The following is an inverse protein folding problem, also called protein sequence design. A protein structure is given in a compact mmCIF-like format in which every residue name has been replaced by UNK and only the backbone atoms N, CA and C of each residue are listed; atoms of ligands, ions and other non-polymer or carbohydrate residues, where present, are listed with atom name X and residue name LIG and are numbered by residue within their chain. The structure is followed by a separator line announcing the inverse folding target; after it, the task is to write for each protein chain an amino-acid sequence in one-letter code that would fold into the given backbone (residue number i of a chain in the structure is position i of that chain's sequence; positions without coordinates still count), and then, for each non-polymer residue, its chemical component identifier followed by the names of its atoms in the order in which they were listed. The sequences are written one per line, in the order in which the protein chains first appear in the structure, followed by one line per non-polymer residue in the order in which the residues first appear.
data_IF_829678926225
#
_entry.id   IF_829678926225
#
_cell.length_a   1.000
_cell.length_b   1.000
_cell.length_c   1.000
_cell.angle_alpha   90.00
_cell.angle_beta   90.00
_cell.angle_gamma   90.00
#
_symmetry.space_group_name_H-M   'P 1'
#
loop_
_entity.id
_entity.type
_entity.pdbx_description
1 polymer ?
#
# COMPACT_ATOMS: atom_id res chain seq x y z
N UNK A 1 106.43 54.72 41.29
CA UNK A 1 104.79 53.95 41.58
C UNK A 1 103.74 54.39 41.54
N UNK A 2 103.46 55.22 42.68
CA UNK A 2 102.24 55.99 42.90
C UNK A 2 101.78 56.72 41.64
N UNK A 3 102.96 57.85 41.00
CA UNK A 3 102.36 58.74 39.82
C UNK A 3 102.21 57.85 38.41
N UNK A 4 102.70 56.98 38.58
CA UNK A 4 102.42 55.46 37.51
C UNK A 4 100.95 55.38 37.71
N UNK A 5 100.48 55.05 38.64
CA UNK A 5 99.52 54.10 39.01
C UNK A 5 98.17 55.14 38.95
N UNK A 6 98.33 56.58 38.99
CA UNK A 6 97.52 57.50 38.92
C UNK A 6 97.45 58.06 37.05
N UNK A 7 98.27 57.69 36.28
CA UNK A 7 98.43 57.91 35.32
C UNK A 7 97.17 56.69 34.78
N UNK A 8 97.72 55.99 34.56
CA UNK A 8 96.99 54.46 34.37
C UNK A 8 95.62 54.67 35.02
N UNK A 9 95.06 54.94 36.18
CA UNK A 9 93.77 55.27 36.74
C UNK A 9 93.30 56.24 35.68
N UNK A 10 94.02 57.51 35.71
CA UNK A 10 93.37 58.48 34.79
C UNK A 10 92.91 58.28 32.89
N UNK A 11 93.78 57.42 32.61
CA UNK A 11 93.81 56.85 31.09
C UNK A 11 92.79 55.65 30.77
N UNK A 12 92.12 54.84 31.95
CA UNK A 12 91.30 53.66 31.98
C UNK A 12 89.84 54.89 32.35
N UNK A 13 89.62 55.95 33.19
CA UNK A 13 88.44 56.77 33.65
C UNK A 13 88.68 57.45 32.55
N UNK A 14 89.21 58.17 31.35
CA UNK A 14 89.16 58.64 30.46
C UNK A 14 88.42 57.59 29.13
N UNK A 15 89.11 55.84 28.82
CA UNK A 15 88.28 55.39 28.21
C UNK A 15 87.33 55.11 28.42
N UNK A 16 87.00 54.51 29.97
CA UNK A 16 85.29 54.40 29.91
C UNK A 16 84.62 55.10 29.97
N UNK A 17 84.88 56.95 30.04
CA UNK A 17 83.97 57.74 29.85
C UNK A 17 83.62 57.66 27.89
N UNK A 18 84.95 57.84 27.05
CA UNK A 18 84.53 57.35 25.84
C UNK A 18 83.59 56.07 25.37
N UNK A 19 83.75 55.01 26.41
CA UNK A 19 83.04 53.74 25.56
C UNK A 19 81.52 54.25 26.55
N UNK A 20 81.46 54.56 27.80
CA UNK A 20 80.03 55.09 28.04
C UNK A 20 79.01 55.91 26.72
N UNK A 21 79.87 56.89 26.44
CA UNK A 21 79.51 57.71 25.18
C UNK A 21 79.19 57.08 23.87
N UNK A 22 80.02 55.86 23.38
CA UNK A 22 79.55 54.97 22.43
C UNK A 22 78.90 54.34 22.57
N UNK A 23 78.52 53.72 23.98
CA UNK A 23 77.18 53.11 24.07
C UNK A 23 76.00 53.90 24.46
N UNK A 24 76.08 54.72 24.84
CA UNK A 24 74.62 56.11 24.87
C UNK A 24 74.63 56.21 23.79
N UNK A 25 75.05 56.45 22.52
CA UNK A 25 74.91 56.78 21.00
C UNK A 25 74.36 55.47 20.51
N UNK A 26 75.23 54.46 20.53
CA UNK A 26 74.56 53.00 20.04
C UNK A 26 72.84 52.87 20.62
N UNK A 27 72.91 53.08 21.81
CA UNK A 27 71.41 52.20 22.49
C UNK A 27 70.52 53.70 21.78
N UNK A 28 71.02 54.80 21.81
CA UNK A 28 70.07 56.21 21.08
C UNK A 28 69.79 55.57 19.77
N UNK A 29 70.33 54.98 18.84
CA UNK A 29 70.99 54.60 17.36
C UNK A 29 69.41 53.11 17.69
N UNK A 30 69.72 52.44 18.20
CA UNK A 30 68.92 51.89 18.35
C UNK A 30 67.75 51.90 18.60
N UNK A 31 67.38 52.70 19.40
CA UNK A 31 66.49 53.11 20.30
C UNK A 31 65.45 53.63 18.93
N UNK A 32 65.82 54.59 18.21
CA UNK A 32 65.45 55.25 16.74
C UNK A 32 65.23 54.83 16.03
N UNK A 33 65.52 53.53 15.74
CA UNK A 33 65.47 52.23 14.68
C UNK A 33 64.45 51.63 15.05
N UNK A 34 64.25 50.72 16.18
CA UNK A 34 63.30 50.36 17.01
C UNK A 34 61.78 51.22 16.72
N UNK A 35 62.28 52.57 17.19
CA UNK A 35 60.86 53.52 16.86
C UNK A 35 60.17 53.42 15.06
N UNK A 36 61.29 53.53 14.49
CA UNK A 36 60.58 53.05 12.99
C UNK A 36 59.91 51.91 12.55
N UNK A 37 60.85 51.38 12.91
CA UNK A 37 59.77 49.80 12.81
C UNK A 37 58.93 49.58 13.31
N UNK A 38 58.60 50.28 14.59
CA UNK A 38 57.19 49.79 15.38
C UNK A 38 56.44 50.92 14.52
N UNK A 39 56.62 52.38 14.12
CA UNK A 39 55.75 52.78 13.59
C UNK A 39 55.38 52.57 11.72
N UNK A 40 56.40 51.56 11.11
CA UNK A 40 56.21 50.95 10.11
C UNK A 40 55.00 49.82 10.60
N UNK A 41 55.17 48.81 11.45
CA UNK A 41 54.30 47.91 11.74
C UNK A 41 52.92 48.46 11.94
N UNK A 42 52.51 49.62 12.65
CA UNK A 42 51.74 50.23 13.07
C UNK A 42 50.99 50.70 11.90
N UNK A 43 51.87 51.60 10.80
CA UNK A 43 51.01 51.94 9.36
C UNK A 43 50.20 51.37 8.82
N UNK A 44 51.26 49.77 8.68
CA UNK A 44 51.17 48.88 7.65
C UNK A 44 49.64 48.16 8.75
N UNK A 45 49.47 48.04 9.96
CA UNK A 45 48.08 47.43 10.34
C UNK A 45 47.09 48.48 10.16
N UNK A 46 46.96 49.76 10.14
CA UNK A 46 46.03 50.47 9.81
C UNK A 46 45.74 50.43 8.74
N UNK A 47 46.58 50.51 7.68
CA UNK A 47 46.15 50.16 6.77
C UNK A 47 45.28 49.03 6.30
N UNK A 48 45.89 47.97 6.72
CA UNK A 48 45.13 46.84 6.89
C UNK A 48 43.85 47.03 7.67
N UNK A 49 43.37 47.51 8.32
CA UNK A 49 42.12 47.61 9.05
C UNK A 49 40.98 48.79 8.24
N UNK A 50 41.86 49.40 7.30
CA UNK A 50 40.89 50.36 7.05
C UNK A 50 40.42 49.69 5.47
N UNK A 51 41.42 49.13 4.94
CA UNK A 51 41.06 47.48 3.94
C UNK A 51 39.59 46.65 4.32
N UNK A 52 39.60 46.07 5.87
CA UNK A 52 38.89 45.29 5.85
C UNK A 52 37.81 45.97 6.15
N UNK A 53 37.79 47.34 7.11
CA UNK A 53 36.29 47.73 7.19
C UNK A 53 35.37 48.30 5.66
N UNK A 54 36.35 48.65 4.52
CA UNK A 54 36.16 49.03 3.13
C UNK A 54 35.36 47.87 2.45
N UNK A 55 36.11 46.51 2.96
CA UNK A 55 35.56 44.95 2.78
C UNK A 55 34.35 45.21 3.32
N UNK A 56 33.67 44.78 4.63
CA UNK A 56 32.93 44.60 5.26
C UNK A 56 31.74 45.48 4.95
N UNK A 57 31.95 46.87 4.46
CA UNK A 57 30.99 47.57 3.77
C UNK A 57 30.16 47.15 2.37
N UNK A 58 31.41 46.88 2.07
CA UNK A 58 30.76 46.54 0.59
C UNK A 58 30.62 44.74 0.88
N UNK A 59 30.12 43.81 1.93
CA UNK A 59 29.69 42.92 1.85
C UNK A 59 28.62 43.24 2.37
N UNK A 60 28.09 44.22 3.31
CA UNK A 60 26.75 44.69 4.32
C UNK A 60 25.93 45.06 2.75
N UNK A 61 26.59 45.97 1.97
CA UNK A 61 25.65 46.18 0.49
C UNK A 61 25.13 45.22 -0.14
N UNK A 62 26.18 44.34 -0.58
CA UNK A 62 25.68 43.37 -1.46
C UNK A 62 24.66 42.99 -0.35
N UNK A 63 24.85 42.29 0.77
CA UNK A 63 23.60 41.55 1.40
C UNK A 63 22.06 41.69 1.58
N UNK A 64 22.48 43.43 1.60
CA UNK A 64 20.84 44.27 1.74
C UNK A 64 20.56 44.01 0.65
N UNK A 65 20.81 44.70 -0.51
CA UNK A 65 20.39 44.02 -1.82
C UNK A 65 19.83 42.75 -2.47
N UNK A 66 20.68 41.57 -1.96
CA UNK A 66 20.68 40.61 -2.30
C UNK A 66 19.12 39.85 -1.14
N UNK A 67 18.68 40.35 -0.15
CA UNK A 67 17.66 40.09 0.81
C UNK A 67 16.60 41.21 0.00
N UNK A 68 16.74 42.35 -0.49
CA UNK A 68 15.69 42.70 -1.10
C UNK A 68 15.37 42.14 -2.33
N UNK A 69 16.39 41.69 -3.30
CA UNK A 69 15.76 40.88 -4.20
C UNK A 69 14.72 39.45 -3.69
N UNK A 70 15.40 38.78 -2.74
CA UNK A 70 14.83 37.75 -1.92
C UNK A 70 13.44 38.05 -1.97
N UNK A 71 13.32 39.18 -0.86
CA UNK A 71 11.85 39.51 -0.93
C UNK A 71 11.36 39.49 -1.82
N UNK A 72 11.69 40.40 -2.42
CA UNK A 72 10.57 40.81 -3.78
C UNK A 72 10.21 39.60 -5.05
N UNK A 73 11.03 38.14 -5.18
CA UNK A 73 10.49 37.39 -5.53
C UNK A 73 9.79 36.37 -4.61
N UNK A 74 10.12 36.47 -3.56
CA UNK A 74 8.61 35.88 -2.70
C UNK A 74 7.70 36.08 -2.45
N UNK A 75 7.41 37.27 -2.73
CA UNK A 75 5.77 38.52 -3.22
C UNK A 75 5.53 38.09 -4.29
N UNK A 76 6.28 37.83 -5.42
CA UNK A 76 5.56 37.45 -6.79
C UNK A 76 4.96 36.24 -6.46
N UNK A 77 6.21 35.09 -5.81
CA UNK A 77 5.50 33.48 -6.23
C UNK A 77 4.61 33.62 -4.93
N UNK A 78 4.58 33.96 -4.07
CA UNK A 78 3.01 34.22 -3.18
C UNK A 78 1.69 34.63 -3.92
N UNK A 79 1.89 35.97 -4.51
CA UNK A 79 0.60 36.52 -5.46
C UNK A 79 0.28 35.57 -6.40
N UNK A 80 1.22 34.77 -7.45
CA UNK A 80 0.88 33.73 -8.44
C UNK A 80 0.09 32.50 -7.80
N UNK A 81 0.89 31.86 -6.75
CA UNK A 81 0.34 31.14 -5.70
C UNK A 81 -1.26 31.34 -5.46
N UNK A 82 -1.66 32.26 -4.97
CA UNK A 82 -2.77 33.08 -4.50
C UNK A 82 -3.51 32.81 -6.11
N UNK A 83 -3.41 33.53 -6.78
CA UNK A 83 -4.00 32.99 -8.19
C UNK A 83 -4.46 32.39 -8.76
N UNK A 84 -3.15 31.48 -8.85
CA UNK A 84 -3.20 29.95 -8.92
C UNK A 84 -5.07 29.12 -8.17
N UNK A 85 -4.67 29.31 -6.75
CA UNK A 85 -5.50 28.89 -5.83
C UNK A 85 -6.91 29.29 -6.15
N UNK A 86 -6.86 30.71 -6.39
CA UNK A 86 -8.19 31.31 -7.03
C UNK A 86 -8.78 30.62 -7.86
N UNK A 87 -7.93 30.18 -9.24
CA UNK A 87 -8.16 29.82 -10.09
C UNK A 87 -9.29 28.23 -9.34
N UNK A 88 -8.55 27.62 -9.06
CA UNK A 88 -8.59 26.28 -9.01
C UNK A 88 -9.67 25.83 -7.95
N UNK A 89 -10.28 26.68 -7.23
CA UNK A 89 -11.27 26.71 -5.94
C UNK A 89 -12.71 27.08 -6.99
N UNK A 90 -12.43 28.61 -8.15
CA UNK A 90 -13.57 28.37 -8.35
C UNK A 90 -13.80 27.66 -9.60
N UNK A 91 -12.74 26.44 -10.49
CA UNK A 91 -13.17 25.37 -10.61
C UNK A 91 -13.68 24.70 -10.40
N UNK A 92 -13.75 24.21 -9.22
CA UNK A 92 -14.39 23.29 -8.39
C UNK A 92 -15.59 23.43 -7.81
N UNK A 93 -16.08 24.68 -7.74
CA UNK A 93 -17.35 25.25 -7.04
C UNK A 93 -18.10 25.15 -8.56
N UNK A 94 -17.63 25.23 -10.14
CA UNK A 94 -18.04 25.10 -11.23
C UNK A 94 -18.66 23.38 -11.24
N UNK A 95 -17.72 22.42 -10.93
CA UNK A 95 -17.50 20.78 -10.74
C UNK A 95 -18.96 20.53 -9.69
N UNK A 96 -18.90 20.94 -8.80
CA UNK A 96 -19.74 20.92 -7.08
C UNK A 96 -21.26 21.13 -8.12
N UNK A 97 -21.16 22.46 -8.36
CA UNK A 97 -22.59 23.22 -8.82
C UNK A 97 -23.09 22.05 -10.01
N UNK A 98 -22.22 21.91 -10.98
CA UNK A 98 -22.63 20.58 -12.01
C UNK A 98 -22.86 19.21 -11.20
N UNK A 99 -22.43 18.79 -10.13
CA UNK A 99 -22.96 17.37 -9.71
C UNK A 99 -24.37 17.46 -9.17
N UNK A 100 -24.55 18.66 -8.52
CA UNK A 100 -25.40 19.38 -7.76
C UNK A 100 -27.09 19.05 -8.31
N UNK A 101 -26.95 19.69 -9.47
CA UNK A 101 -27.98 19.28 -11.16
C UNK A 101 -27.94 18.18 -10.95
N UNK A 102 -27.19 17.19 -11.46
CA UNK A 102 -27.53 15.81 -11.83
C UNK A 102 -27.87 14.37 -10.15
N UNK A 103 -27.48 15.53 -8.87
CA UNK A 103 -27.77 14.69 -7.91
C UNK A 103 -29.51 14.90 -7.75
N UNK A 104 -29.64 16.36 -8.45
CA UNK A 104 -31.32 16.87 -8.38
C UNK A 104 -32.11 15.99 -9.19
N UNK A 105 -31.51 15.52 -10.25
CA UNK A 105 -32.51 14.88 -11.59
C UNK A 105 -32.40 13.68 -10.99
N UNK A 106 -31.63 12.86 -10.39
CA UNK A 106 -31.27 11.20 -10.17
C UNK A 106 -32.51 11.15 -8.66
N UNK A 107 -33.06 12.17 -7.94
CA UNK A 107 -33.44 12.32 -6.84
C UNK A 107 -34.98 12.46 -7.30
N UNK A 108 -35.07 12.71 -8.27
CA UNK A 108 -36.05 13.50 -9.29
C UNK A 108 -36.99 11.77 -9.95
N UNK A 109 -35.91 11.28 -10.53
CA UNK A 109 -35.97 9.60 -10.97
C UNK A 109 -36.14 8.68 -9.92
N UNK A 110 -35.43 8.60 -8.66
CA UNK A 110 -36.16 7.91 -7.82
C UNK A 110 -37.60 7.85 -7.50
N UNK A 111 -37.76 9.20 -6.94
CA UNK A 111 -38.80 9.39 -6.70
C UNK A 111 -40.21 9.45 -7.75
N UNK A 112 -39.64 9.04 -8.81
CA UNK A 112 -40.93 8.54 -9.88
C UNK A 112 -40.93 6.91 -9.77
N UNK A 113 -40.03 6.54 -9.54
CA UNK A 113 -39.52 5.17 -9.65
C UNK A 113 -40.21 4.08 -8.16
N UNK A 114 -39.94 4.96 -7.52
CA UNK A 114 -40.96 4.77 -5.98
C UNK A 114 -42.53 4.76 -6.11
N UNK A 115 -42.99 5.78 -6.79
CA UNK A 115 -44.59 6.24 -6.78
C UNK A 115 -44.90 4.89 -7.99
N UNK A 116 -44.14 4.41 -8.86
CA UNK A 116 -44.30 3.43 -10.04
C UNK A 116 -44.47 1.70 -8.82
N UNK A 117 -43.35 1.62 -8.17
CA UNK A 117 -43.23 0.30 -7.42
C UNK A 117 -44.73 0.45 -6.61
N UNK A 118 -45.25 1.66 -5.61
CA UNK A 118 -46.35 2.24 -4.96
C UNK A 118 -47.53 1.44 -5.67
N UNK A 119 -47.60 1.85 -6.99
CA UNK A 119 -48.70 1.34 -7.48
C UNK A 119 -48.70 0.44 -8.23
N UNK A 120 -47.78 -0.62 -8.36
CA UNK A 120 -47.22 -2.18 -8.81
C UNK A 120 -48.13 -3.17 -7.90
N UNK A 121 -47.09 -2.73 -6.68
CA UNK A 121 -47.51 -3.70 -5.47
C UNK A 121 -49.17 -3.67 -4.83
N UNK A 122 -49.78 -1.71 -5.14
CA UNK A 122 -51.51 -1.74 -5.05
C UNK A 122 -52.41 -2.72 -6.02
N UNK A 123 -51.40 -2.83 -7.15
CA UNK A 123 -52.31 -3.87 -8.05
C UNK A 123 -52.07 -5.72 -7.92
N UNK A 124 -50.76 -5.52 -7.10
CA UNK A 124 -50.97 -7.14 -6.60
C UNK A 124 -51.33 -7.28 -5.92
N UNK A 125 -51.69 -6.65 -4.93
CA UNK A 125 -52.48 -6.94 -4.05
C UNK A 125 -54.16 -7.28 -3.86
N UNK A 126 -54.33 -6.23 -5.43
CA UNK A 126 -55.77 -6.06 -5.90
C UNK A 126 -55.76 -8.13 -6.33
N UNK A 127 -54.80 -8.14 -7.27
CA UNK A 127 -54.83 -9.70 -7.92
C UNK A 127 -54.57 -10.32 -6.82
N UNK A 128 -54.10 -10.35 -6.03
CA UNK A 128 -54.04 -11.56 -5.03
C UNK A 128 -55.03 -11.85 -4.19
N UNK A 129 -55.90 -10.52 -3.88
CA UNK A 129 -56.98 -10.35 -3.11
C UNK A 129 -58.93 -11.14 -3.79
N UNK A 130 -58.30 -11.21 -5.57
CA UNK A 130 -59.14 -12.06 -6.58
C UNK A 130 -59.03 -12.96 -6.44
N UNK A 131 -57.72 -13.15 -6.48
CA UNK A 131 -57.43 -15.30 -6.51
C UNK A 131 -57.17 -15.93 -5.35
N UNK A 132 -57.72 -15.12 -4.19
CA UNK A 132 -57.95 -15.83 -2.58
C UNK A 132 -59.52 -15.70 -3.03
N UNK A 133 -60.12 -15.03 -3.07
CA UNK A 133 -61.99 -15.03 -3.03
C UNK A 133 -62.36 -16.21 -4.53
N UNK A 134 -61.24 -16.52 -5.38
CA UNK A 134 -61.40 -17.33 -6.50
C UNK A 134 -61.28 -18.70 -5.91
N UNK A 135 -59.81 -18.80 -5.33
CA UNK A 135 -59.37 -20.36 -4.75
C UNK A 135 -60.60 -20.02 -3.52
N UNK A 136 -60.96 -19.78 -2.68
CA UNK A 136 -61.94 -19.69 -1.52
C UNK A 136 -63.83 -20.47 -2.09
N UNK A 137 -63.94 -19.86 -3.13
CA UNK A 137 -65.06 -20.35 -4.04
C UNK A 137 -65.02 -21.60 -4.47
N UNK A 138 -63.29 -21.80 -5.22
CA UNK A 138 -63.30 -22.97 -5.73
C UNK A 138 -62.87 -24.36 -4.55
N UNK A 139 -62.67 -23.79 -3.48
CA UNK A 139 -62.19 -24.52 -2.19
C UNK A 139 -63.57 -24.76 -1.33
N UNK A 140 -64.87 -24.00 -1.24
CA UNK A 140 -65.94 -24.33 -0.94
C UNK A 140 -67.13 -25.06 -1.57
N UNK A 141 -66.92 -25.44 -3.28
CA UNK A 141 -66.85 -26.28 -4.12
C UNK A 141 -66.58 -27.62 -4.33
N UNK A 142 -65.24 -27.38 -3.70
CA UNK A 142 -64.51 -28.89 -3.84
C UNK A 142 -64.95 -29.40 -2.30
N UNK A 143 -65.23 -28.32 -1.50
CA UNK A 143 -65.66 -29.16 -0.32
C UNK A 143 -67.41 -29.98 -0.23
N UNK A 144 -68.27 -29.10 -0.97
CA UNK A 144 -69.24 -29.24 -0.81
C UNK A 144 -69.20 -30.68 -2.21
N UNK A 145 -68.27 -30.82 -3.29
CA UNK A 145 -67.74 -32.47 -3.78
C UNK A 145 -67.36 -33.15 -2.62
N UNK A 146 -66.24 -32.76 -1.70
CA UNK A 146 -65.70 -33.68 -1.33
C UNK A 146 -66.93 -34.11 -0.06
N UNK A 147 -67.90 -33.41 0.46
CA UNK A 147 -69.15 -33.97 1.56
C UNK A 147 -70.22 -34.93 0.78
N UNK A 148 -70.03 -34.46 -0.67
CA UNK A 148 -70.40 -35.82 -1.68
C UNK A 148 -69.74 -36.87 -1.86
N UNK A 149 -68.79 -36.66 -1.88
CA UNK A 149 -67.51 -37.99 -1.72
C UNK A 149 -67.63 -38.61 -0.44
N UNK A 150 -67.35 -37.77 0.22
CA UNK A 150 -67.32 -38.17 2.12
C UNK A 150 -68.93 -38.87 2.06
N UNK A 151 -69.88 -38.41 2.06
CA UNK A 151 -71.07 -39.72 1.58
C UNK A 151 -71.04 -41.08 1.29
N UNK A 152 -69.90 -40.91 -0.24
CA UNK A 152 -69.92 -42.34 -1.08
C UNK A 152 -68.11 -43.03 -0.09
N UNK A 153 -67.70 -42.12 0.63
CA UNK A 153 -65.91 -42.95 1.74
C UNK A 153 -66.79 -43.03 2.52
N UNK A 154 -67.58 -43.34 3.53
CA UNK A 154 -67.82 -43.91 4.74
C UNK A 154 -67.11 -45.48 4.15
N UNK A 155 -66.33 -45.38 3.95
CA UNK A 155 -65.41 -46.33 3.08
C UNK A 155 -63.90 -46.19 3.27
N UNK A 156 -63.25 -45.71 4.09
CA UNK A 156 -61.73 -45.35 4.15
C UNK A 156 -60.80 -45.01 5.25
N UNK A 157 -60.70 -45.24 6.27
CA UNK A 157 -60.03 -44.63 7.22
C UNK A 157 -58.55 -44.88 6.78
N UNK A 158 -57.96 -44.61 6.11
CA UNK A 158 -56.10 -44.54 5.87
C UNK A 158 -55.51 -42.78 5.32
N UNK A 159 -56.46 -41.94 5.22
CA UNK A 159 -55.95 -40.63 4.98
C UNK A 159 -54.75 -39.96 6.07
N UNK A 160 -55.18 -40.45 7.28
CA UNK A 160 -54.27 -39.60 8.09
C UNK A 160 -52.71 -39.82 8.32
N UNK A 161 -52.06 -41.27 8.57
CA UNK A 161 -51.14 -41.65 7.80
C UNK A 161 -50.38 -41.82 6.59
N UNK A 162 -51.17 -41.27 5.65
CA UNK A 162 -50.94 -40.42 4.24
C UNK A 162 -49.73 -39.56 4.36
N UNK A 163 -50.33 -38.38 5.42
CA UNK A 163 -50.13 -37.10 5.87
C UNK A 163 -48.75 -37.12 6.34
N UNK A 164 -48.75 -37.87 7.38
CA UNK A 164 -47.33 -38.04 8.27
C UNK A 164 -46.03 -38.63 7.33
N UNK A 165 -46.72 -39.59 6.57
CA UNK A 165 -45.40 -40.21 5.48
C UNK A 165 -45.23 -39.01 4.30
N UNK A 166 -46.18 -37.84 3.57
CA UNK A 166 -45.61 -37.51 2.90
C UNK A 166 -44.46 -36.10 3.61
N UNK A 167 -45.21 -35.83 4.30
CA UNK A 167 -44.14 -34.47 5.28
C UNK A 167 -42.58 -35.07 5.75
N UNK A 168 -42.61 -36.47 6.17
CA UNK A 168 -41.44 -37.17 6.04
C UNK A 168 -40.61 -37.30 4.71
N UNK A 169 -41.01 -37.31 3.54
CA UNK A 169 -40.32 -37.42 2.79
C UNK A 169 -40.47 -35.60 2.10
N UNK A 170 -41.26 -34.47 2.62
CA UNK A 170 -40.51 -33.35 1.66
C UNK A 170 -39.26 -33.14 2.40
N UNK A 171 -39.06 -33.39 3.75
CA UNK A 171 -38.06 -33.04 4.62
C UNK A 171 -36.87 -33.98 4.43
N UNK A 172 -37.09 -34.71 3.56
CA UNK A 172 -36.05 -35.73 3.35
C UNK A 172 -35.20 -35.35 1.60
N UNK A 173 -36.38 -34.79 1.05
CA UNK A 173 -35.91 -33.57 -0.55
C UNK A 173 -35.55 -32.42 -0.38
N UNK A 174 -35.83 -31.87 0.92
CA UNK A 174 -34.85 -30.51 1.29
C UNK A 174 -33.60 -30.95 1.41
N UNK A 175 -33.46 -31.90 2.38
CA UNK A 175 -32.44 -32.47 2.81
C UNK A 175 -31.81 -32.72 2.24
N UNK A 176 -31.96 -33.75 1.31
CA UNK A 176 -31.27 -34.10 -0.03
C UNK A 176 -31.26 -33.02 -1.74
N UNK A 177 -31.84 -31.69 -1.07
CA UNK A 177 -31.69 -30.92 -2.04
C UNK A 177 -30.68 -29.81 -1.59
N UNK A 178 -30.59 -29.94 -0.28
CA UNK A 178 -29.24 -29.06 0.44
C UNK A 178 -28.03 -29.51 0.43
N UNK A 179 -27.80 -30.77 0.18
CA UNK A 179 -26.57 -31.98 0.59
C UNK A 179 -26.05 -32.03 -1.21
N UNK A 180 -27.50 -31.86 -2.13
CA UNK A 180 -26.85 -32.00 -3.57
C UNK A 180 -26.50 -30.40 -3.77
N UNK A 181 -26.62 -29.44 -2.91
CA UNK A 181 -26.42 -27.75 -3.52
C UNK A 181 -25.11 -27.42 -2.68
N UNK A 182 -24.71 -27.90 -1.47
CA UNK A 182 -23.64 -27.87 -1.04
C UNK A 182 -22.34 -29.06 -1.65
N UNK A 183 -22.91 -30.19 -2.00
CA UNK A 183 -21.70 -30.94 -3.22
C UNK A 183 -21.85 -30.30 -4.64
N UNK A 184 -22.13 -29.45 -5.52
CA UNK A 184 -22.16 -29.03 -6.55
C UNK A 184 -21.39 -27.52 -6.35
N UNK A 185 -21.53 -26.96 -5.26
CA UNK A 185 -20.70 -25.66 -5.03
C UNK A 185 -20.14 -25.65 -4.10
N UNK A 186 -19.51 -26.90 -3.75
CA UNK A 186 -18.18 -26.93 -2.86
C UNK A 186 -17.01 -26.39 -3.71
N UNK A 187 -16.28 -25.53 -3.70
CA UNK A 187 -15.05 -25.20 -4.41
C UNK A 187 -13.88 -26.46 -4.26
N UNK A 188 -13.64 -26.75 -5.80
CA UNK A 188 -13.08 -27.33 -5.90
C UNK A 188 -11.20 -26.64 -6.44
N UNK A 189 -10.32 -27.07 -5.55
CA UNK A 189 -9.07 -26.15 -5.66
C UNK A 189 -8.64 -27.00 -6.78
N UNK A 190 -7.93 -26.29 -8.06
CA UNK A 190 -7.31 -26.01 -8.96
C UNK A 190 -6.23 -25.74 -8.58
N UNK A 191 -5.18 -27.21 -9.07
CA UNK A 191 -3.71 -26.70 -8.77
C UNK A 191 -2.88 -25.99 -10.05
N UNK A 192 -1.91 -24.88 -10.00
CA UNK A 192 -1.82 -24.54 -11.12
C UNK A 192 -0.15 -24.45 -10.26
N UNK A 193 0.85 -25.43 -10.92
CA UNK A 193 2.10 -25.35 -10.88
C UNK A 193 2.26 -23.35 -11.27
N UNK A 194 3.07 -22.98 -10.44
CA UNK A 194 3.89 -21.61 -10.63
C UNK A 194 5.14 -21.55 -9.82
N UNK A 195 6.15 -20.36 -10.37
CA UNK A 195 7.22 -19.77 -9.65
C UNK A 195 7.79 -18.80 -9.70
N UNK A 196 8.33 -18.00 -9.08
CA UNK A 196 8.65 -16.43 -9.46
C UNK A 196 9.27 -16.48 -10.46
N UNK A 197 9.02 -15.76 -11.33
CA UNK A 197 9.21 -15.09 -12.48
C UNK A 197 10.17 -13.86 -13.09
N UNK A 198 9.59 -12.79 -12.68
CA UNK A 198 10.54 -11.95 -12.82
C UNK A 198 10.21 -10.58 -11.64
N UNK A 199 11.12 -9.77 -11.67
CA UNK A 199 10.77 -7.99 -10.96
C UNK A 199 10.28 -6.72 -12.19
N UNK A 200 9.21 -6.23 -11.48
CA UNK A 200 8.78 -5.05 -12.19
C UNK A 200 10.09 -4.21 -12.77
N UNK A 201 10.11 -4.06 -13.55
CA UNK A 201 11.62 -2.96 -14.71
C UNK A 201 11.36 -1.58 -13.71
N UNK A 202 10.11 -1.40 -13.44
CA UNK A 202 10.04 -0.11 -12.48
C UNK A 202 10.97 0.23 -11.35
N UNK A 203 11.31 -0.44 -10.61
CA UNK A 203 11.87 -0.83 -9.48
C UNK A 203 13.38 -1.61 -9.89
N UNK A 204 14.38 -0.33 -10.38
CA UNK A 204 15.81 -0.87 -10.24
C UNK A 204 16.63 -1.21 -9.19
N UNK A 205 17.47 -1.70 -8.75
CA UNK A 205 18.48 -1.90 -7.45
C UNK A 205 19.24 -1.09 -7.56
N UNK A 206 19.69 -0.21 -8.92
CA UNK A 206 20.77 1.22 -8.55
C UNK A 206 20.08 1.75 -10.37
N UNK A 207 20.72 2.75 -10.34
CA UNK A 207 20.69 3.23 -11.94
C UNK A 207 21.45 2.77 -12.36
N UNK A 208 22.73 1.87 -12.71
CA UNK A 208 23.35 1.31 -13.42
C UNK A 208 22.66 -0.39 -13.67
N UNK A 209 21.39 -0.33 -13.31
CA UNK A 209 20.53 -1.86 -13.72
C UNK A 209 21.49 -3.39 -12.95
N UNK A 210 22.21 -3.03 -12.19
CA UNK A 210 23.49 -3.69 -11.79
C UNK A 210 22.86 -5.25 -11.76
N UNK A 211 21.56 -5.46 -11.17
CA UNK A 211 20.84 -6.91 -10.62
C UNK A 211 19.49 -7.05 -12.13
N UNK A 212 19.46 -7.80 -12.57
CA UNK A 212 18.99 -8.73 -13.81
C UNK A 212 17.39 -8.98 -13.03
N UNK A 213 16.55 -7.68 -13.54
CA UNK A 213 14.89 -7.84 -13.25
C UNK A 213 14.38 -9.26 -14.37
N UNK A 214 15.21 -10.01 -14.57
CA UNK A 214 14.23 -11.17 -15.28
C UNK A 214 15.29 -12.66 -14.52
N UNK A 215 16.31 -12.23 -13.63
CA UNK A 215 17.31 -13.59 -13.36
C UNK A 215 17.68 -12.33 -12.12
N UNK A 216 17.15 -12.09 -10.89
CA UNK A 216 17.56 -11.36 -10.03
C UNK A 216 19.13 -11.61 -8.92
N UNK A 217 20.00 -11.89 -9.22
CA UNK A 217 20.87 -12.84 -8.82
C UNK A 217 21.97 -11.93 -8.28
N UNK A 218 22.69 -11.80 -7.17
CA UNK A 218 24.13 -11.30 -6.79
C UNK A 218 23.33 -9.75 -6.07
N UNK A 219 24.29 -8.94 -5.67
CA UNK A 219 24.39 -7.76 -4.72
C UNK A 219 24.23 -6.66 -5.33
N UNK A 220 23.80 -5.61 -4.90
CA UNK A 220 23.69 -4.09 -5.78
C UNK A 220 25.30 -3.53 -5.84
N UNK A 221 25.61 -3.24 -6.63
CA UNK A 221 26.97 -2.69 -6.88
C UNK A 221 27.42 -1.07 -5.94
N UNK A 222 26.19 -0.72 -6.03
CA UNK A 222 25.82 0.88 -5.03
C UNK A 222 25.52 0.88 -3.51
N UNK A 223 25.43 -0.71 -3.21
CA UNK A 223 25.07 -1.08 -1.87
C UNK A 223 23.39 -1.14 -1.37
N UNK A 224 23.04 -0.78 -2.64
CA UNK A 224 20.99 -0.90 -2.30
C UNK A 224 20.89 -2.19 -1.68
N UNK A 225 19.93 -2.16 -0.80
CA UNK A 225 19.24 -3.32 -0.29
C UNK A 225 18.18 -3.91 -1.51
N UNK A 226 18.16 -5.46 -2.31
CA UNK A 226 17.11 -5.60 -2.96
C UNK A 226 17.04 -7.31 -3.29
N UNK A 227 16.19 -7.57 -3.95
CA UNK A 227 16.27 -9.34 -4.05
C UNK A 227 16.69 -9.71 -4.75
N UNK A 228 16.96 -11.17 -4.36
CA UNK A 228 17.50 -12.67 -5.19
C UNK A 228 16.05 -13.81 -5.04
N UNK A 229 16.47 -14.22 -6.24
CA UNK A 229 15.42 -15.41 -6.33
C UNK A 229 16.38 -16.66 -6.35
N UNK A 230 16.23 -17.10 -5.31
CA UNK A 230 17.55 -18.48 -4.86
C UNK A 230 17.27 -19.61 -5.80
N UNK A 231 15.43 -19.75 -5.96
CA UNK A 231 15.16 -21.01 -6.83
C UNK A 231 13.53 -20.28 -6.88
N UNK A 232 13.13 -21.27 -7.68
CA UNK A 232 11.25 -20.93 -8.17
C UNK A 232 10.35 -20.60 -7.33
N UNK A 233 10.43 -21.11 -5.88
CA UNK A 233 9.80 -20.36 -4.33
C UNK A 233 9.98 -19.58 -4.15
N UNK A 234 12.14 -19.28 -3.64
CA UNK A 234 12.76 -18.66 -2.42
C UNK A 234 13.41 -17.43 -2.78
N UNK A 235 12.68 -16.41 -2.16
CA UNK A 235 13.37 -15.56 -2.66
C UNK A 235 13.65 -14.69 -0.78
N UNK A 236 15.49 -14.16 -1.42
CA UNK A 236 16.05 -13.74 -0.44
C UNK A 236 15.87 -12.03 -0.37
N UNK A 237 15.92 -11.70 0.74
CA UNK A 237 16.37 -10.21 0.29
C UNK A 237 17.97 -9.44 1.14
N UNK A 238 18.17 -9.11 0.34
CA UNK A 238 20.16 -8.57 0.63
C UNK A 238 20.00 -7.59 1.05
N UNK A 239 19.75 -7.16 1.89
CA UNK A 239 19.66 -5.96 2.81
C UNK A 239 20.89 -5.16 2.08
N UNK A 240 20.53 -3.42 2.55
CA UNK A 240 21.52 -2.58 1.87
C UNK A 240 22.82 -2.42 2.64
N UNK A 241 24.06 -2.06 2.15
CA UNK A 241 25.34 -1.70 2.95
C UNK A 241 24.89 -0.74 3.55
N UNK A 242 25.05 -0.54 4.95
CA UNK A 242 25.20 0.69 6.24
C UNK A 242 26.21 1.61 5.58
N UNK A 243 25.37 3.13 5.60
CA UNK A 243 26.13 4.03 5.26
C UNK A 243 26.15 4.13 3.45
N UNK A 244 25.72 3.16 2.76
CA UNK A 244 26.32 3.25 1.17
C UNK A 244 24.89 3.42 0.69
N UNK A 245 23.98 2.72 0.77
CA UNK A 245 22.97 2.58 -0.10
C UNK A 245 21.58 2.54 1.18
N UNK A 246 20.07 2.31 -0.07
CA UNK A 246 18.88 2.43 0.66
C UNK A 246 18.40 0.62 0.68
N UNK A 247 17.64 0.40 1.27
CA UNK A 247 16.84 -1.03 0.79
C UNK A 247 15.27 -0.48 0.13
N UNK A 248 15.72 -0.84 -1.26
CA UNK A 248 14.91 -0.98 -1.92
C UNK A 248 12.80 -1.65 -2.00
N UNK A 249 12.20 -0.89 -2.60
CA UNK A 249 11.10 -2.11 -2.68
C UNK A 249 10.97 -2.76 -4.17
N UNK A 250 10.31 -3.71 -3.97
CA UNK A 250 10.59 -4.68 -5.17
C UNK A 250 9.47 -5.22 -5.64
N UNK A 251 8.84 -5.11 -6.99
CA UNK A 251 7.65 -5.97 -7.29
C UNK A 251 8.11 -7.48 -8.03
N UNK A 252 7.28 -8.37 -7.26
CA UNK A 252 7.81 -9.81 -7.97
C UNK A 252 6.31 -9.65 -8.58
N UNK A 253 6.43 -10.95 -9.69
CA UNK A 253 5.34 -11.85 -10.39
C UNK A 253 5.87 -13.19 -10.35
N UNK A 254 4.68 -13.88 -10.35
CA UNK A 254 4.88 -15.29 -10.76
C UNK A 254 4.81 -15.66 -12.45
N UNK A 255 4.93 -16.68 -12.87
CA UNK A 255 4.84 -17.19 -14.20
C UNK A 255 3.87 -17.39 -14.82
N UNK A 256 3.17 -18.17 -14.05
CA UNK A 256 1.55 -18.48 -14.68
C UNK A 256 0.44 -17.83 -13.79
N UNK A 257 -0.21 -17.21 -14.59
CA UNK A 257 -1.79 -16.21 -15.00
C UNK A 257 -3.03 -17.42 -14.27
N UNK A 258 -3.84 -16.75 -13.50
CA UNK A 258 -4.98 -17.23 -13.41
C UNK A 258 -5.92 -16.65 -14.02
N UNK A 259 -6.71 -17.41 -15.11
CA UNK A 259 -7.46 -16.94 -16.09
C UNK A 259 -8.65 -17.42 -15.34
N UNK A 260 -9.52 -16.50 -15.80
CA UNK A 260 -11.44 -16.62 -15.26
C UNK A 260 -11.71 -18.16 -16.05
N UNK A 261 -12.64 -19.34 -15.37
CA UNK A 261 -12.92 -20.64 -16.39
C UNK A 261 -13.61 -19.77 -16.96
N UNK A 262 -13.62 -19.97 -18.42
CA UNK A 262 -14.56 -19.69 -19.61
C UNK A 262 -15.90 -20.48 -19.51
N UNK A 263 -16.05 -21.80 -18.97
CA UNK A 263 -17.27 -22.74 -18.82
C UNK A 263 -17.46 -23.54 -18.20
N UNK A 264 -17.25 -23.70 -16.82
CA UNK A 264 -17.40 -24.63 -15.75
C UNK A 264 -18.63 -24.09 -14.92
N UNK A 265 -19.01 -25.16 -14.24
CA UNK A 265 -20.20 -25.44 -13.70
C UNK A 265 -20.02 -25.71 -12.27
N UNK A 266 -19.08 -25.40 -11.76
CA UNK A 266 -17.96 -26.11 -10.89
C UNK A 266 -17.68 -24.65 -10.11
N UNK A 267 -17.39 -24.34 -8.78
CA UNK A 267 -17.28 -23.18 -7.68
C UNK A 267 -15.27 -23.54 -7.53
N UNK A 268 -14.83 -23.01 -8.38
CA UNK A 268 -13.14 -23.30 -9.03
C UNK A 268 -12.26 -22.07 -8.07
N UNK A 269 -11.08 -22.76 -7.30
CA UNK A 269 -10.86 -21.97 -6.16
C UNK A 269 -8.71 -22.09 -6.50
N UNK A 270 -8.13 -21.13 -6.63
CA UNK A 270 -6.74 -20.85 -6.43
C UNK A 270 -6.71 -20.47 -5.21
N UNK A 271 -5.49 -20.92 -4.42
CA UNK A 271 -4.96 -20.47 -3.29
C UNK A 271 -3.38 -20.50 -3.94
N UNK A 272 -2.63 -19.75 -2.94
CA UNK A 272 -0.67 -19.79 -2.83
C UNK A 272 -0.94 -19.35 -1.31
N UNK A 273 0.39 -19.91 -0.65
CA UNK A 273 1.04 -19.43 0.28
C UNK A 273 2.16 -19.05 0.43
N UNK A 274 2.37 -17.55 1.11
CA UNK A 274 4.01 -17.55 1.29
C UNK A 274 4.50 -17.25 2.75
N UNK A 275 5.13 -17.96 3.22
CA UNK A 275 6.20 -17.37 4.11
C UNK A 275 7.04 -16.61 4.74
N UNK A 276 7.00 -15.77 5.70
CA UNK A 276 7.68 -14.63 5.73
C UNK A 276 8.83 -14.33 6.60
N UNK A 277 10.02 -13.86 6.22
CA UNK A 277 10.83 -13.79 7.11
C UNK A 277 11.85 -12.34 7.08
N UNK A 278 11.53 -11.84 8.12
CA UNK A 278 11.87 -10.48 8.38
C UNK A 278 13.34 -10.54 8.11
N UNK A 279 14.24 -9.67 7.28
CA UNK A 279 15.30 -9.25 7.03
C UNK A 279 16.06 -7.85 7.90
N UNK A 280 15.23 -7.46 8.03
CA UNK A 280 15.54 -5.96 8.55
C UNK A 280 14.79 -4.54 9.29
N UNK A 281 15.06 -3.66 9.67
CA UNK A 281 13.77 -2.61 10.05
C UNK A 281 13.14 -1.64 8.83
N UNK A 282 11.90 -1.12 9.37
CA UNK A 282 11.88 -0.67 8.23
C UNK A 282 10.93 -1.50 6.87
N UNK A 283 10.42 -3.03 7.29
CA UNK A 283 9.55 -3.67 6.06
C UNK A 283 8.61 -2.90 6.34
N UNK A 284 8.46 -3.60 4.57
CA UNK A 284 6.98 -3.42 3.66
C UNK A 284 7.11 -4.51 3.11
N UNK A 285 5.61 -5.12 3.24
CA UNK A 285 5.17 -6.20 2.25
C UNK A 285 3.70 -6.59 1.98
N UNK A 286 3.78 -6.52 0.93
CA UNK A 286 2.07 -6.98 0.64
C UNK A 286 2.25 -8.18 -0.27
N UNK A 287 0.66 -8.75 -0.69
CA UNK A 287 0.79 -10.04 -1.68
C UNK A 287 -0.79 -10.14 -1.40
N UNK A 288 -1.09 -10.30 -2.90
CA UNK A 288 -2.21 -10.57 -3.10
C UNK A 288 -2.33 -11.05 -5.00
N UNK A 289 -3.41 -10.43 -5.85
CA UNK A 289 -3.48 -10.60 -6.60
C UNK A 289 -3.61 -9.69 -7.74
N UNK A 290 -3.33 -9.25 -8.69
CA UNK A 290 -3.07 -8.31 -9.42
C UNK A 290 -3.45 -8.58 -10.99
N UNK A 291 -4.41 -7.46 -11.72
CA UNK A 291 -4.42 -7.69 -13.64
C UNK A 291 -4.19 -5.72 -13.79
N UNK A 292 -4.48 -6.16 -15.37
CA UNK A 292 -4.58 -4.34 -15.69
C UNK A 292 -5.29 -3.32 -15.25
N UNK A 293 -6.60 -4.32 -14.31
CA UNK A 293 -8.07 -3.47 -13.62
C UNK A 293 -7.89 -3.38 -12.56
N UNK A 294 -7.66 -4.00 -11.98
CA UNK A 294 -8.28 -4.72 -10.23
C UNK A 294 -6.79 -5.07 -9.82
N UNK A 295 -6.72 -4.58 -8.16
CA UNK A 295 -5.44 -4.02 -7.35
C UNK A 295 -6.25 -4.74 -5.95
N UNK A 296 -5.93 -6.05 -5.54
CA UNK A 296 -6.45 -6.36 -4.35
C UNK A 296 -4.94 -7.27 -3.24
N UNK A 297 -4.47 -6.70 -2.38
CA UNK A 297 -3.19 -7.17 -1.48
C UNK A 297 -3.95 -7.12 -0.42
N UNK A 298 -3.17 -8.29 0.82
CA UNK A 298 -2.97 -7.62 2.10
C UNK A 298 -1.11 -7.32 2.23
N UNK A 299 -1.07 -6.19 2.89
CA UNK A 299 -0.07 -5.47 3.58
C UNK A 299 0.30 -5.81 4.78
N UNK A 300 1.20 -5.57 5.36
CA UNK A 300 1.87 -6.03 6.72
C UNK A 300 1.91 -5.01 7.60
N UNK A 301 0.87 -4.03 7.50
CA UNK A 301 -0.06 -3.47 8.57
C UNK A 301 -1.46 -3.69 8.58
N UNK A 302 -1.64 -5.25 8.19
CA UNK A 302 -3.09 -5.86 8.81
C UNK A 302 -4.35 -4.99 7.39
N UNK A 303 -3.99 -3.89 6.47
CA UNK A 303 -5.04 -3.56 5.84
C UNK A 303 -5.25 -4.50 4.46
N UNK A 304 -5.96 -4.67 3.79
CA UNK A 304 -6.94 -5.14 2.86
C UNK A 304 -6.79 -3.74 1.63
N UNK A 305 -6.02 -4.15 0.84
CA UNK A 305 -6.39 -2.89 -0.36
C UNK A 305 -7.09 -3.42 -1.49
N UNK A 306 -7.76 -2.54 -2.10
CA UNK A 306 -8.65 -3.39 -3.19
C UNK A 306 -8.97 -2.19 -3.44
N UNK A 307 -8.74 -1.93 -5.17
CA UNK A 307 -9.19 -1.45 -6.40
C UNK A 307 -9.76 -1.73 -7.58
N UNK A 308 -10.83 -1.46 -7.70
CA UNK A 308 -11.93 -2.36 -8.52
C UNK A 308 -11.21 -1.57 -10.09
N UNK A 309 -10.98 -0.94 -10.09
CA UNK A 309 -10.58 0.27 -11.05
C UNK A 309 -9.28 1.37 -10.95
N UNK A 310 -8.18 1.04 -12.30
CA UNK A 310 -7.25 1.91 -11.58
C UNK A 310 -7.60 3.04 -11.30
N UNK A 311 -8.86 3.77 -11.86
CA UNK A 311 -9.23 5.06 -12.24
C UNK A 311 -10.06 5.18 -10.81
N UNK A 312 -10.15 4.34 -10.01
CA UNK A 312 -11.43 4.72 -8.69
C UNK A 312 -10.39 4.50 -7.61
N UNK A 313 -10.89 4.90 -6.71
CA UNK A 313 -10.44 5.12 -4.98
C UNK A 313 -10.34 3.83 -4.74
N UNK A 314 -9.02 3.92 -3.77
CA UNK A 314 -8.58 2.66 -3.35
C UNK A 314 -9.27 2.04 -1.93
N UNK A 315 -10.36 1.26 -1.98
CA UNK A 315 -11.15 0.79 -0.50
C UNK A 315 -10.24 0.09 -0.15
N UNK A 316 -10.05 0.13 1.64
CA UNK A 316 -9.28 -0.18 2.63
C UNK A 316 -9.98 -0.78 3.58
N UNK A 317 -10.01 -2.34 3.83
CA UNK A 317 -10.14 -2.98 5.30
C UNK A 317 -9.33 -3.35 5.91
N UNK A 318 -9.52 -3.00 6.99
CA UNK A 318 -8.62 -3.41 8.42
C UNK A 318 -9.13 -4.88 9.03
N UNK A 319 -8.23 -5.53 8.93
CA UNK A 319 -8.20 -7.04 9.63
C UNK A 319 -7.82 -6.81 11.19
N UNK A 320 -8.77 -6.90 12.43
CA UNK A 320 -8.64 -6.80 13.84
C UNK A 320 -7.68 -7.85 14.43
N UNK A 321 -6.91 -7.67 15.24
CA UNK A 321 -5.83 -8.31 15.85
C UNK A 321 -4.54 -8.84 14.79
N UNK A 322 -4.63 -8.12 13.78
CA UNK A 322 -3.95 -8.52 12.88
C UNK A 322 -2.36 -8.03 13.34
N UNK A 323 -1.15 -9.46 12.89
CA UNK A 323 -0.03 -9.25 13.47
C UNK A 323 0.91 -9.58 12.72
N UNK A 324 2.05 -9.33 11.70
CA UNK A 324 3.14 -9.61 10.88
C UNK A 324 4.23 -10.05 11.29
N UNK A 325 4.12 -11.46 11.78
CA UNK A 325 5.45 -11.94 12.63
C UNK A 325 6.83 -12.74 11.71
N UNK A 326 7.65 -12.64 12.48
CA UNK A 326 8.96 -13.32 11.51
C UNK A 326 8.33 -15.17 11.58
N UNK A 327 8.14 -15.69 10.83
CA UNK A 327 7.95 -17.33 10.38
C UNK A 327 6.56 -17.27 10.12
N UNK A 328 5.40 -16.24 9.90
CA UNK A 328 4.26 -16.38 9.97
C UNK A 328 3.98 -17.10 8.17
N UNK A 329 3.18 -17.62 7.84
CA UNK A 329 2.29 -18.20 6.94
C UNK A 329 1.10 -17.40 6.30
N UNK A 330 1.19 -16.57 5.52
CA UNK A 330 -0.30 -15.93 4.94
C UNK A 330 -0.35 -16.25 3.52
N UNK A 331 -1.74 -17.14 3.13
CA UNK A 331 -2.44 -17.25 2.22
C UNK A 331 -3.16 -16.28 0.95
N UNK A 332 -3.16 -16.21 -0.01
CA UNK A 332 -4.37 -15.85 -0.71
C UNK A 332 -4.83 -16.53 -1.53
N UNK A 333 -6.41 -16.55 -1.44
CA UNK A 333 -7.46 -17.04 -2.38
C UNK A 333 -8.22 -16.56 -3.55
N UNK A 334 -8.41 -17.39 -4.50
CA UNK A 334 -9.60 -16.38 -5.18
C UNK A 334 -10.34 -17.49 -5.46
N UNK A 335 -11.52 -17.20 -5.11
CA UNK A 335 -13.18 -17.99 -5.94
C UNK A 335 -13.64 -17.66 -6.76
N UNK A 336 -13.52 -18.21 -8.30
CA UNK A 336 -14.62 -17.98 -8.85
C UNK A 336 -16.03 -18.97 -8.80
N UNK A 337 -16.98 -18.27 -8.72
CA UNK A 337 -18.47 -19.12 -8.37
C UNK A 337 -18.66 -19.10 -9.94
N UNK A 338 -19.66 -20.47 -10.34
CA UNK A 338 -20.09 -21.09 -11.06
C UNK A 338 -20.34 -19.85 -12.09
N UNK A 339 -20.03 -20.13 -13.81
CA UNK A 339 -20.39 -18.93 -14.80
C UNK A 339 -21.73 -18.66 -15.07
N UNK A 340 -22.77 -19.58 -14.81
CA UNK A 340 -24.02 -19.70 -15.26
C UNK A 340 -25.01 -19.13 -13.95
N UNK A 341 -24.44 -19.18 -12.85
CA UNK A 341 -25.05 -18.24 -10.98
C UNK A 341 -25.06 -17.03 -11.70
N UNK A 342 -26.68 -16.67 -12.36
CA UNK A 342 -26.65 -14.90 -12.01
C UNK A 342 -26.29 -14.02 -10.71
N UNK A 343 -25.63 -12.96 -10.91
CA UNK A 343 -25.23 -11.99 -9.72
C UNK A 343 -24.49 -12.82 -8.75
N UNK A 344 -23.63 -13.88 -8.86
CA UNK A 344 -22.41 -13.86 -8.13
C UNK A 344 -21.26 -13.78 -8.73
N UNK A 345 -20.21 -13.09 -7.71
CA UNK A 345 -19.24 -12.67 -8.84
C UNK A 345 -17.87 -13.35 -7.81
N UNK A 346 -16.58 -13.29 -8.54
CA UNK A 346 -15.53 -13.59 -7.57
C UNK A 346 -15.16 -13.24 -6.52
N UNK A 347 -14.79 -13.75 -5.48
CA UNK A 347 -13.99 -12.85 -4.39
C UNK A 347 -12.77 -13.52 -4.14
N UNK A 348 -11.83 -12.50 -3.54
CA UNK A 348 -10.50 -13.18 -2.59
C UNK A 348 -10.64 -12.67 -0.74
N UNK A 349 -9.68 -13.86 -0.50
CA UNK A 349 -9.95 -13.79 0.96
C UNK A 349 -8.26 -14.00 1.47
N UNK A 350 -8.06 -13.93 2.38
CA UNK A 350 -6.73 -13.96 3.09
C UNK A 350 -6.75 -15.17 4.40
N UNK A 351 -5.54 -15.38 4.49
CA UNK A 351 -5.59 -16.62 5.33
C UNK A 351 -4.14 -16.57 6.24
N UNK A 352 -4.17 -16.56 7.45
CA UNK A 352 -2.94 -16.62 8.38
C UNK A 352 -2.87 -17.54 9.32
N UNK A 353 -1.89 -18.71 9.10
CA UNK A 353 -1.20 -19.61 10.05
C UNK A 353 -2.74 -20.87 9.62
N UNK A 354 -3.06 -20.97 8.66
CA UNK A 354 -4.02 -21.43 8.13
C UNK A 354 -5.38 -21.59 8.27
N UNK A 355 -5.33 -20.21 8.99
CA UNK A 355 -6.76 -19.74 9.49
C UNK A 355 -7.27 -18.42 8.52
N UNK A 356 -8.51 -17.95 8.04
CA UNK A 356 -8.87 -17.20 7.00
C UNK A 356 -8.80 -15.86 8.31
N UNK A 357 -8.67 -15.01 7.73
CA UNK A 357 -8.48 -13.18 8.43
C UNK A 357 -9.13 -12.24 7.36
N UNK A 358 -10.03 -11.65 8.36
CA UNK A 358 -10.96 -10.67 7.54
C UNK A 358 -12.00 -11.15 7.16
N UNK A 359 -12.67 -10.17 6.03
CA UNK A 359 -14.16 -10.56 5.31
C UNK A 359 -12.85 -11.17 3.89
N UNK A 360 -13.79 -12.07 3.25
CA UNK A 360 -13.13 -11.98 1.63
C UNK A 360 -13.97 -10.73 0.92
N UNK A 361 -13.49 -10.58 0.04
CA UNK A 361 -13.43 -8.92 -0.59
C UNK A 361 -14.27 -9.51 -2.01
N UNK A 362 -15.55 -9.10 -2.30
CA UNK A 362 -15.93 -9.51 -3.61
C UNK A 362 -15.60 -8.52 -4.55
N UNK A 363 -15.23 -9.36 -5.76
CA UNK A 363 -14.54 -8.46 -6.87
C UNK A 363 -15.96 -8.35 -7.59
N UNK A 364 -16.10 -6.69 -8.11
CA UNK A 364 -17.80 -6.43 -8.54
C UNK A 364 -17.67 -6.16 -10.27
N UNK A 365 -16.32 -6.26 -10.87
CA UNK A 365 -16.18 -5.90 -12.15
C UNK A 365 -16.85 -6.92 -12.74
N UNK A 366 -17.40 -7.29 -14.08
CA UNK A 366 -18.07 -8.00 -14.87
C UNK A 366 -16.62 -8.86 -15.84
N UNK A 367 -15.67 -8.66 -15.71
CA UNK A 367 -14.68 -9.25 -17.00
C UNK A 367 -13.09 -9.06 -15.79
N UNK A 368 -12.80 -10.68 -15.66
CA UNK A 368 -11.45 -10.85 -15.18
C UNK A 368 -10.61 -11.62 -16.25
N UNK A 369 -10.25 -11.15 -17.27
CA UNK A 369 -9.09 -11.84 -18.08
C UNK A 369 -8.19 -13.11 -17.39
N UNK A 370 -7.45 -12.33 -16.56
CA UNK A 370 -6.70 -12.84 -15.41
C UNK A 370 -5.96 -12.36 -14.13
N UNK A 371 -5.67 -12.91 -13.35
CA UNK A 371 -4.85 -12.70 -12.37
C UNK A 371 -3.10 -13.17 -12.09
N UNK A 372 -2.49 -12.09 -11.85
CA UNK A 372 -0.95 -12.32 -11.67
C UNK A 372 -1.27 -12.12 -10.35
N UNK A 373 -0.24 -13.41 -9.66
CA UNK A 373 0.39 -13.51 -8.37
C UNK A 373 1.12 -12.44 -8.37
N UNK A 374 1.26 -11.74 -6.88
CA UNK A 374 1.79 -10.44 -6.86
C UNK A 374 2.31 -10.47 -5.47
N UNK A 375 3.40 -10.16 -5.35
CA UNK A 375 3.81 -9.59 -4.15
C UNK A 375 5.03 -8.32 -4.40
N UNK A 376 5.06 -7.92 -2.95
CA UNK A 376 6.36 -6.42 -2.80
C UNK A 376 6.98 -6.61 -2.01
N UNK A 377 7.81 -6.31 -2.23
CA UNK A 377 8.87 -6.67 -0.89
C UNK A 377 10.02 -5.31 -1.02
N UNK A 378 9.64 -5.21 0.72
CA UNK A 378 11.28 -4.59 0.78
C UNK A 378 11.61 -5.07 2.43
N UNK A 379 12.51 -5.61 2.97
CA UNK A 379 13.45 -6.14 3.75
C UNK A 379 12.77 -7.38 4.32
N UNK A 380 12.04 -8.12 3.40
CA UNK A 380 11.44 -9.23 3.90
C UNK A 380 11.99 -10.06 2.61
N UNK A 381 12.81 -11.80 2.92
CA UNK A 381 12.81 -12.59 2.24
C UNK A 381 11.48 -13.15 2.20
N UNK A 382 11.04 -14.82 1.53
CA UNK A 382 9.63 -14.97 1.35
C UNK A 382 10.13 -16.65 0.51
N UNK A 383 9.23 -17.51 1.12
CA UNK A 383 8.95 -18.72 0.90
C UNK A 383 7.80 -19.09 0.50
N UNK A 384 7.69 -19.20 -1.11
CA UNK A 384 6.45 -19.37 -1.42
C UNK A 384 5.70 -21.37 -1.79
N UNK A 385 4.86 -21.03 -1.49
CA UNK A 385 4.01 -22.49 -1.88
C UNK A 385 3.02 -21.86 -2.54
N UNK A 386 3.00 -22.69 -4.08
CA UNK A 386 2.48 -22.22 -5.16
C UNK A 386 1.47 -23.80 -5.05
N UNK A 387 1.44 -24.66 -4.16
CA UNK A 387 0.71 -25.92 -4.39
C UNK A 387 1.57 -26.80 -5.65
N UNK A 388 2.89 -26.47 -5.58
CA UNK A 388 3.77 -27.21 -6.83
C UNK A 388 3.56 -29.16 -6.40
N UNK A 389 3.23 -29.38 -5.01
CA UNK A 389 3.62 -30.58 -4.69
C UNK A 389 2.68 -30.48 -3.34
N UNK A 390 1.59 -30.62 -3.41
CA UNK A 390 0.76 -30.87 -1.88
C UNK A 390 1.08 -31.85 -0.94
N UNK A 391 1.89 -32.97 -1.66
CA UNK A 391 2.57 -34.30 -1.01
C UNK A 391 2.78 -33.85 0.14
N UNK A 392 3.57 -33.58 -0.46
CA UNK A 392 5.46 -33.09 0.47
C UNK A 392 5.52 -32.03 1.04
N UNK A 393 4.22 -31.14 0.55
CA UNK A 393 4.58 -29.46 0.98
C UNK A 393 3.33 -29.21 1.14
N UNK A 394 2.57 -29.76 2.01
CA UNK A 394 0.88 -29.04 1.98
C UNK A 394 0.71 -27.67 2.50
N UNK A 395 -0.41 -27.32 1.86
CA UNK A 395 -0.63 -25.78 2.57
C UNK A 395 -1.09 -26.15 4.39
N UNK A 396 -0.91 -25.13 4.62
CA UNK A 396 -1.23 -24.53 6.53
C UNK A 396 -2.81 -24.35 5.95
N UNK A 397 -3.23 -23.81 5.35
CA UNK A 397 -5.00 -24.27 5.08
C UNK A 397 -5.56 -25.06 4.57
N UNK A 398 -6.21 -25.58 5.12
CA UNK A 398 -7.17 -26.77 4.39
C UNK A 398 -8.12 -25.99 2.97
N UNK A 399 -7.48 -26.29 1.87
CA UNK A 399 -8.26 -25.57 1.02
C UNK A 399 -9.83 -26.43 0.20
N UNK A 400 -9.29 -27.41 0.94
CA UNK A 400 -10.63 -28.36 0.79
C UNK A 400 -12.13 -28.57 1.31
N UNK A 401 -11.53 -27.26 2.58
CA UNK A 401 -12.84 -27.70 3.70
C UNK A 401 -13.10 -26.12 3.65
N UNK A 402 -13.08 -25.64 2.74
CA UNK A 402 -13.17 -23.81 1.74
C UNK A 402 -14.55 -24.14 1.71
N UNK A 403 -15.24 -23.17 2.85
CA UNK A 403 -17.47 -23.27 2.80
C UNK A 403 -16.79 -22.02 1.33
N UNK A 404 -18.10 -22.30 0.88
CA UNK A 404 -18.83 -21.01 -0.05
C UNK A 404 -18.80 -19.75 1.33
N UNK A 405 -18.42 -19.28 1.13
CA UNK A 405 -18.81 -17.92 2.37
C UNK A 405 -20.60 -17.44 1.93
N UNK A 406 -21.46 -17.41 2.77
CA UNK A 406 -23.00 -16.85 2.17
C UNK A 406 -22.50 -15.60 3.41
N UNK A 407 -21.74 -14.94 3.96
CA UNK A 407 -21.33 -14.02 4.58
C UNK A 407 -20.53 -12.42 3.41
N UNK A 408 -20.76 -13.42 2.07
CA UNK A 408 -20.28 -12.07 1.20
C UNK A 408 -21.74 -11.41 0.68
N UNK A 409 -22.86 -11.88 0.75
CA UNK A 409 -24.45 -11.61 0.47
C UNK A 409 -25.13 -11.16 1.68
N UNK A 410 -25.08 -9.92 2.16
CA UNK A 410 -25.79 -9.50 3.05
C UNK A 410 -25.88 -7.70 2.51
#
# INVERSE_FOLDING_TARGET
MISDLEKIIHQKDEKINSLDGEIKQKISEIDLDHYKHLKDIQDKHDQKIEQFQNEIKQIRTETEANIKIIKQKNKEKYQQLETENKNKIENLEGIIKEKEVKINILEGDITRTDQLIQTLETRINRNENVHLNDIEMLSHNIIQKGEKINSLEIKGGKAEEINNTQNKKIDKIINDQKNLINFVFKPKYTQIKNKWKYIDNREKCCEDDCINTNTPTGKCKNGNGFIEIINDTDIKYNKCIEGKGENKKVWLNAENKFYEPKNDFTTLSYYYEIKIKKEGMNNYSSFGFRNTKIYIVLGNNGFINYSPSLNDEMITFKIPSFSWNDGDIFGCGVVFPPTKMLGKHPYVFFTQNGNQIGKAVLLKEESYDYFDLYANLKCHSIEANFGNDLEAKPFCFDVYKHLFAEEFYN
#
